data_IF_596253088069
#
_entry.id   IF_596253088069
#
_cell.length_a   1.000
_cell.length_b   1.000
_cell.length_c   1.000
_cell.angle_alpha   90.00
_cell.angle_beta   90.00
_cell.angle_gamma   90.00
#
_symmetry.space_group_name_H-M   'P 1'
#
loop_
_entity.id
_entity.type
_entity.pdbx_description
1 polymer ?
#
# COMPACT_ATOMS: atom_id res chain seq x y z
N UNK A 1 18.96 7.96 -2.02
CA UNK A 1 18.23 6.74 -1.81
C UNK A 1 18.50 5.44 -2.41
N UNK A 2 18.26 4.48 -2.69
CA UNK A 2 18.46 2.73 -3.10
C UNK A 2 18.31 3.10 -4.72
N UNK A 3 17.70 3.38 -4.97
CA UNK A 3 18.29 3.44 -7.17
C UNK A 3 19.43 4.44 -7.26
N UNK A 4 18.95 5.70 -6.19
CA UNK A 4 20.61 6.34 -7.01
C UNK A 4 21.68 5.51 -6.60
N UNK A 5 21.94 4.96 -5.48
CA UNK A 5 22.93 4.09 -5.43
C UNK A 5 22.77 3.06 -5.82
N UNK A 6 22.26 2.37 -6.49
CA UNK A 6 21.82 0.91 -6.98
C UNK A 6 21.46 1.08 -8.66
N UNK A 7 20.92 1.73 -9.01
CA UNK A 7 20.56 2.19 -10.54
C UNK A 7 20.80 4.01 -10.70
N UNK A 8 21.85 3.94 -10.66
CA UNK A 8 22.99 5.07 -11.13
C UNK A 8 22.78 5.78 -12.61
N UNK A 9 22.27 4.92 -13.21
CA UNK A 9 22.08 5.21 -14.72
C UNK A 9 20.36 5.36 -15.42
N UNK A 10 19.18 5.52 -14.39
CA UNK A 10 17.93 5.48 -14.57
C UNK A 10 18.01 6.98 -14.80
N UNK A 11 17.23 7.31 -15.98
CA UNK A 11 16.94 8.92 -16.13
C UNK A 11 14.87 8.61 -15.87
N UNK A 12 14.46 7.43 -15.86
CA UNK A 12 12.79 7.70 -15.61
C UNK A 12 12.63 6.98 -14.93
N UNK A 13 12.19 6.92 -13.64
CA UNK A 13 11.51 6.38 -12.44
C UNK A 13 9.93 5.66 -12.89
N UNK A 14 9.07 5.27 -12.80
CA UNK A 14 7.68 4.73 -12.50
C UNK A 14 7.34 4.29 -11.55
N UNK A 15 6.12 4.67 -10.72
CA UNK A 15 5.46 4.56 -9.55
C UNK A 15 4.16 3.32 -10.26
N UNK A 16 3.96 2.29 -9.21
CA UNK A 16 2.52 1.81 -10.36
C UNK A 16 2.13 1.15 -8.58
N UNK A 17 0.85 1.19 -8.72
CA UNK A 17 -0.16 0.26 -7.50
C UNK A 17 0.12 -1.05 -8.02
N UNK A 18 -0.16 -1.75 -7.12
CA UNK A 18 -0.08 -3.55 -7.73
C UNK A 18 -1.27 -3.76 -8.06
N UNK A 19 -2.27 -2.95 -8.30
CA UNK A 19 -3.52 -3.56 -8.93
C UNK A 19 -3.97 -2.79 -10.62
N UNK A 20 -2.54 -2.53 -10.84
CA UNK A 20 -2.46 -1.80 -12.32
C UNK A 20 -1.79 -3.13 -13.40
N UNK A 21 -2.18 -3.19 -14.05
CA UNK A 21 -1.76 -3.56 -15.45
C UNK A 21 -0.81 -1.81 -16.40
N UNK A 22 -0.08 -2.08 -16.73
CA UNK A 22 0.63 -1.33 -17.95
C UNK A 22 0.98 -2.16 -18.92
N UNK A 23 0.77 -1.36 -20.16
CA UNK A 23 1.39 -1.82 -21.59
C UNK A 23 2.63 -0.62 -21.51
N UNK A 24 3.40 -1.08 -22.00
CA UNK A 24 4.68 -0.91 -21.54
C UNK A 24 5.93 -0.44 -23.00
N UNK A 25 5.17 -1.39 -23.98
CA UNK A 25 5.46 -1.28 -25.33
C UNK A 25 4.85 -0.25 -25.48
N UNK A 26 3.41 -0.01 -25.52
CA UNK A 26 3.36 1.67 -26.09
C UNK A 26 3.66 2.82 -25.04
N UNK A 27 4.68 2.71 -23.91
CA UNK A 27 5.02 3.58 -23.69
C UNK A 27 6.49 3.83 -24.22
N UNK A 28 7.19 2.78 -24.89
CA UNK A 28 8.83 2.97 -25.17
C UNK A 28 8.49 3.39 -26.88
N UNK A 29 7.42 2.63 -27.48
CA UNK A 29 7.35 3.07 -29.00
C UNK A 29 6.40 4.37 -29.47
N UNK A 30 5.35 4.72 -28.55
CA UNK A 30 4.50 5.83 -29.45
C UNK A 30 5.16 7.17 -28.07
N UNK A 31 5.50 6.90 -27.15
CA UNK A 31 5.97 8.39 -26.30
C UNK A 31 7.36 8.49 -26.67
N UNK A 32 8.08 7.55 -26.29
CA UNK A 32 9.70 7.62 -26.83
C UNK A 32 10.28 8.38 -25.78
N UNK A 33 10.07 8.09 -24.62
CA UNK A 33 10.12 9.21 -23.29
C UNK A 33 11.81 9.45 -23.18
N UNK A 34 12.43 8.67 -23.81
CA UNK A 34 14.32 8.97 -23.91
C UNK A 34 14.22 10.37 -25.03
N UNK A 35 13.77 10.44 -25.82
CA UNK A 35 13.48 11.73 -26.83
C UNK A 35 12.99 12.75 -26.43
N UNK A 36 11.62 12.52 -26.18
CA UNK A 36 10.44 13.32 -25.97
C UNK A 36 10.44 13.31 -24.32
N UNK A 37 10.74 13.17 -23.72
CA UNK A 37 10.75 13.28 -22.11
C UNK A 37 11.72 13.87 -21.50
N UNK A 38 11.11 14.72 -20.67
CA UNK A 38 12.56 15.70 -19.74
C UNK A 38 12.49 15.22 -18.41
N UNK A 39 13.92 14.95 -17.79
CA UNK A 39 13.95 14.20 -16.79
C UNK A 39 14.07 15.66 -15.68
N UNK A 40 13.60 16.49 -15.46
CA UNK A 40 13.05 17.42 -14.65
C UNK A 40 11.34 17.29 -14.82
N UNK A 41 10.97 16.29 -15.34
CA UNK A 41 9.35 16.12 -15.57
C UNK A 41 8.43 15.15 -14.66
N UNK A 42 7.19 15.41 -14.37
CA UNK A 42 6.28 14.11 -14.00
C UNK A 42 5.12 14.04 -15.01
N UNK A 43 4.87 12.82 -15.24
CA UNK A 43 3.56 12.19 -16.15
C UNK A 43 3.09 11.90 -15.77
N UNK A 44 1.61 11.94 -15.02
CA UNK A 44 0.87 11.42 -15.17
C UNK A 44 -0.54 11.91 -15.42
N UNK A 45 -1.67 11.63 -14.82
CA UNK A 45 -3.19 12.08 -14.98
C UNK A 45 -3.25 13.38 -13.68
N UNK A 46 -3.24 14.13 -14.08
CA UNK A 46 -3.42 15.64 -12.79
C UNK A 46 -4.56 15.49 -12.53
N UNK A 47 -4.82 15.48 -11.57
CA UNK A 47 -5.81 15.56 -10.57
C UNK A 47 -5.88 17.13 -10.45
N UNK A 48 -7.08 17.55 -10.89
CA UNK A 48 -7.70 19.01 -10.27
C UNK A 48 -8.39 19.37 -8.75
N UNK A 49 -7.91 20.48 -8.25
CA UNK A 49 -8.44 20.43 -6.97
C UNK A 49 -9.53 19.72 -6.31
N UNK A 50 -8.81 18.80 -6.48
CA UNK A 50 -9.37 17.24 -5.18
C UNK A 50 -10.12 17.97 -3.84
N UNK A 51 -11.23 17.88 -3.43
CA UNK A 51 -11.47 17.93 -2.25
C UNK A 51 -10.61 18.03 -1.11
N UNK A 52 -10.22 18.25 -0.11
CA UNK A 52 -9.83 17.45 1.04
C UNK A 52 -10.90 17.36 1.70
N UNK A 53 -11.60 15.63 1.93
CA UNK A 53 -12.39 15.03 2.58
C UNK A 53 -12.90 15.29 3.93
N UNK A 54 -13.73 16.02 4.01
CA UNK A 54 -14.12 16.32 6.08
C UNK A 54 -14.99 15.77 6.76
N UNK A 55 -15.02 14.32 6.28
CA UNK A 55 -15.99 13.10 7.09
C UNK A 55 -14.91 12.17 7.81
N UNK A 56 -14.97 12.22 8.95
CA UNK A 56 -14.04 11.26 9.40
C UNK A 56 -14.32 10.12 9.18
N UNK A 57 -15.51 9.49 8.74
CA UNK A 57 -15.89 8.53 7.89
C UNK A 57 -15.62 7.77 6.88
N UNK A 58 -15.01 8.94 6.02
CA UNK A 58 -14.34 8.88 4.61
C UNK A 58 -13.04 7.85 4.34
N UNK A 59 -12.49 7.00 3.75
CA UNK A 59 -11.39 6.27 3.86
C UNK A 59 -10.28 8.01 3.56
N UNK A 60 -10.52 8.57 2.75
CA UNK A 60 -9.39 9.71 2.89
C UNK A 60 -9.98 11.19 3.78
N UNK A 61 -10.32 10.56 5.03
CA UNK A 61 -10.34 11.37 5.56
C UNK A 61 -9.15 12.70 6.00
N UNK A 62 -9.40 13.72 5.64
CA UNK A 62 -8.32 14.64 6.13
C UNK A 62 -8.55 16.06 7.25
N UNK A 63 -8.14 15.93 8.41
CA UNK A 63 -8.81 17.06 9.22
C UNK A 63 -8.04 18.31 9.33
N UNK A 64 -8.66 19.28 9.64
CA UNK A 64 -8.48 20.77 9.12
C UNK A 64 -7.08 21.25 9.96
N UNK A 65 -6.48 20.88 11.17
CA UNK A 65 -5.29 20.81 11.56
C UNK A 65 -4.29 20.49 10.92
N UNK A 66 -4.44 19.52 10.08
CA UNK A 66 -3.16 18.78 9.09
C UNK A 66 -3.21 19.60 7.58
N UNK A 67 -4.75 19.84 7.12
CA UNK A 67 -4.71 20.64 5.89
C UNK A 67 -6.35 21.70 6.33
N UNK A 68 -5.82 22.61 6.05
CA UNK A 68 -6.92 23.87 6.58
C UNK A 68 -7.30 24.44 5.09
N UNK A 69 -6.88 23.96 3.74
CA UNK A 69 -7.33 24.23 2.76
C UNK A 69 -8.34 23.78 2.40
N UNK A 70 -9.52 23.96 1.89
CA UNK A 70 -10.63 23.07 1.31
C UNK A 70 -10.77 22.43 0.06
N UNK A 71 -9.58 22.91 -0.87
CA UNK A 71 -9.33 21.49 -1.99
C UNK A 71 -7.67 21.94 -1.40
N UNK A 72 -6.86 20.32 -1.89
CA UNK A 72 -5.52 20.43 -2.40
C UNK A 72 -4.86 20.80 -3.76
N UNK A 73 -4.04 21.13 -3.88
CA UNK A 73 -2.87 22.07 -5.08
C UNK A 73 -3.20 20.97 -6.32
N UNK A 74 -2.77 21.12 -7.73
CA UNK A 74 -2.90 20.14 -8.54
C UNK A 74 -1.69 18.93 -8.33
N UNK A 75 -2.27 17.87 -8.12
CA UNK A 75 -1.29 16.41 -7.90
C UNK A 75 -1.84 15.69 -9.11
N UNK A 76 -0.86 14.73 -9.38
CA UNK A 76 -0.74 13.23 -10.19
C UNK A 76 -1.66 12.33 -8.89
N UNK A 77 -3.23 12.57 -9.52
CA UNK A 77 -3.76 11.82 -8.96
C UNK A 77 -3.80 9.80 -9.81
N UNK A 78 -4.89 8.85 -9.36
CA UNK A 78 -4.32 7.96 -10.11
C UNK A 78 -3.15 6.85 -9.94
N UNK A 79 -3.17 5.16 -10.48
CA UNK A 79 -2.59 4.57 -9.81
C UNK A 79 -1.12 4.44 -10.08
N UNK A 80 -0.94 4.82 -10.93
CA UNK A 80 0.58 5.53 -11.96
C UNK A 80 0.88 6.36 -12.04
N UNK A 81 2.33 6.80 -12.28
CA UNK A 81 3.14 8.12 -12.55
C UNK A 81 4.53 7.79 -13.06
N UNK A 82 5.11 8.64 -13.97
CA UNK A 82 6.22 8.62 -14.39
C UNK A 82 6.87 9.58 -13.87
N UNK A 83 8.29 9.99 -13.52
CA UNK A 83 9.31 10.86 -13.33
C UNK A 83 10.46 10.93 -13.49
N UNK A 84 11.13 12.06 -13.87
CA UNK A 84 12.51 12.52 -14.42
C UNK A 84 13.35 12.04 -13.12
N UNK A 85 14.30 11.99 -13.65
CA UNK A 85 15.29 12.13 -12.42
C UNK A 85 15.95 12.97 -11.60
N UNK A 86 15.67 14.15 -12.30
CA UNK A 86 16.34 15.94 -11.70
C UNK A 86 14.59 15.95 -11.10
N UNK A 87 13.20 15.93 -11.61
CA UNK A 87 12.37 16.25 -10.82
C UNK A 87 12.45 15.61 -9.56
N UNK A 88 12.38 14.02 -9.15
CA UNK A 88 12.62 13.20 -8.07
C UNK A 88 13.60 13.79 -7.21
N UNK A 89 14.85 14.32 -7.94
CA UNK A 89 15.89 14.90 -6.97
C UNK A 89 15.14 16.05 -6.25
N UNK A 90 15.05 17.14 -6.94
CA UNK A 90 14.38 18.59 -6.88
C UNK A 90 13.53 18.16 -5.38
N UNK A 91 12.23 17.22 -5.68
CA UNK A 91 10.99 16.98 -4.48
C UNK A 91 11.54 16.07 -3.41
N UNK A 92 12.82 15.17 -3.37
CA UNK A 92 13.56 14.62 -2.30
C UNK A 92 14.15 15.92 -1.59
N UNK A 93 14.48 16.72 -1.65
CA UNK A 93 15.13 17.78 -1.48
C UNK A 93 14.37 18.97 -0.72
N UNK A 94 13.26 18.85 -1.16
CA UNK A 94 12.27 20.18 -0.66
C UNK A 94 11.30 18.85 0.34
N UNK A 95 11.39 17.95 0.35
CA UNK A 95 10.00 17.29 0.99
C UNK A 95 11.09 16.60 2.05
N UNK A 96 12.65 16.95 2.54
CA UNK A 96 13.39 17.02 4.08
C UNK A 96 12.74 18.46 4.56
N UNK A 97 12.00 19.57 4.02
CA UNK A 97 11.85 20.98 5.03
C UNK A 97 10.14 20.51 5.54
N UNK A 98 9.34 19.24 4.71
CA UNK A 98 8.11 18.76 5.49
C UNK A 98 7.95 17.82 6.27
N UNK A 99 7.11 17.96 7.14
CA UNK A 99 6.25 16.74 7.85
C UNK A 99 5.66 15.87 7.03
N UNK A 100 5.46 14.62 7.53
CA UNK A 100 5.24 13.65 6.33
C UNK A 100 3.56 13.85 6.53
N UNK A 101 3.02 13.79 5.48
CA UNK A 101 2.03 14.08 5.10
C UNK A 101 0.79 13.13 4.40
N UNK A 102 -0.21 13.15 5.06
CA UNK A 102 -0.44 11.67 5.18
C UNK A 102 -1.74 11.43 3.74
N UNK A 103 -1.38 11.49 2.36
CA UNK A 103 -2.68 11.05 1.71
C UNK A 103 -1.52 10.13 0.44
N UNK A 104 -0.25 9.76 0.75
CA UNK A 104 0.68 9.00 -0.08
C UNK A 104 1.64 8.62 0.92
N UNK A 105 2.34 9.75 1.81
CA UNK A 105 3.97 9.87 2.29
C UNK A 105 4.13 8.67 2.96
N UNK A 106 3.11 7.89 3.79
CA UNK A 106 3.57 7.13 4.75
C UNK A 106 3.77 5.71 4.13
N UNK A 107 3.94 5.89 2.65
CA UNK A 107 4.73 4.52 1.93
C UNK A 107 6.35 4.44 2.27
N UNK A 108 6.70 5.82 2.07
CA UNK A 108 8.25 6.08 2.69
C UNK A 108 9.17 6.23 3.85
N UNK A 109 7.80 6.70 4.41
CA UNK A 109 8.57 6.91 6.21
C UNK A 109 7.71 5.95 7.30
N UNK A 110 6.76 4.99 6.55
CA UNK A 110 6.22 3.87 7.80
C UNK A 110 5.67 2.48 6.80
N UNK A 111 7.09 2.09 6.49
CA UNK A 111 7.08 0.69 6.20
C UNK A 111 7.19 -0.34 7.12
N UNK A 112 6.43 0.11 8.44
CA UNK A 112 6.18 -0.89 9.23
C UNK A 112 5.38 -2.16 9.05
N UNK A 113 5.20 -3.36 8.48
CA UNK A 113 4.15 -4.15 9.33
C UNK A 113 4.21 -4.51 10.61
N UNK A 114 2.76 -4.15 11.03
CA UNK A 114 2.74 -4.79 12.57
C UNK A 114 2.70 -5.93 12.39
N UNK A 115 3.68 -6.62 13.09
CA UNK A 115 3.55 -8.28 14.00
C UNK A 115 1.82 -8.42 14.67
N UNK A 116 1.06 -8.74 14.12
CA UNK A 116 0.22 -9.08 14.31
C UNK A 116 -0.55 -10.13 15.00
N UNK A 117 -0.14 -10.41 16.37
CA UNK A 117 -0.51 -11.70 17.37
C UNK A 117 -1.91 -11.41 17.73
N UNK A 118 -2.22 -13.20 17.75
CA UNK A 118 -3.63 -13.43 18.05
C UNK A 118 -4.39 -11.92 17.34
N UNK A 119 -4.50 -11.82 16.23
CA UNK A 119 -5.62 -11.13 15.03
C UNK A 119 -7.03 -11.62 15.27
N UNK A 120 -7.88 -10.93 15.88
CA UNK A 120 -9.47 -11.51 15.85
C UNK A 120 -9.98 -11.86 14.47
N UNK A 121 -10.45 -12.92 13.68
CA UNK A 121 -11.04 -13.07 12.78
C UNK A 121 -12.36 -11.97 12.90
N UNK A 122 -12.66 -10.93 12.07
CA UNK A 122 -13.68 -10.35 11.92
C UNK A 122 -14.91 -11.03 10.92
N UNK A 123 -16.08 -11.10 11.99
CA UNK A 123 -17.61 -12.06 11.54
C UNK A 123 -18.23 -10.85 11.74
N UNK A 124 -17.99 -9.66 11.38
CA UNK A 124 -19.32 -8.85 11.06
C UNK A 124 -18.70 -8.11 9.69
N UNK A 125 -19.69 -7.97 8.60
CA UNK A 125 -20.01 -7.44 7.33
C UNK A 125 -18.53 -6.28 7.39
N UNK A 126 -17.41 -6.56 6.92
CA UNK A 126 -16.13 -5.52 6.45
C UNK A 126 -15.73 -6.40 5.23
N UNK A 127 -14.51 -5.61 4.62
CA UNK A 127 -13.28 -6.48 3.90
C UNK A 127 -12.74 -7.43 4.61
N UNK A 128 -12.27 -7.41 5.79
CA UNK A 128 -11.75 -8.66 6.22
C UNK A 128 -12.43 -9.88 6.68
N UNK A 129 -13.87 -9.43 6.45
CA UNK A 129 -14.91 -10.54 7.01
C UNK A 129 -14.61 -11.93 6.63
N UNK A 130 -14.72 -12.53 7.94
CA UNK A 130 -14.32 -14.43 7.17
C UNK A 130 -15.64 -15.29 8.08
N UNK A 131 -16.09 -16.11 7.52
CA UNK A 131 -17.92 -16.71 8.12
C UNK A 131 -16.99 -17.73 8.97
N UNK A 132 -17.13 -18.63 9.72
CA UNK A 132 -16.82 -19.69 10.26
C UNK A 132 -16.27 -21.10 9.55
N UNK A 133 -16.63 -21.33 8.73
CA UNK A 133 -17.23 -22.14 7.92
C UNK A 133 -15.49 -22.35 6.95
N UNK A 134 -15.25 -20.92 6.64
CA UNK A 134 -14.24 -20.99 6.43
C UNK A 134 -12.88 -20.83 7.20
N UNK A 135 -12.82 -20.24 8.19
CA UNK A 135 -12.27 -20.48 9.65
C UNK A 135 -12.75 -20.56 10.66
N UNK A 136 -12.38 -21.70 11.28
CA UNK A 136 -13.36 -21.80 12.40
C UNK A 136 -12.87 -20.74 13.72
N UNK A 137 -11.28 -21.03 14.01
CA UNK A 137 -10.82 -20.37 15.06
C UNK A 137 -10.84 -18.71 15.32
N UNK A 138 -11.34 -18.56 16.70
CA UNK A 138 -11.77 -16.85 16.94
C UNK A 138 -9.99 -15.97 16.37
N UNK A 139 -9.20 -16.51 16.13
CA UNK A 139 -7.93 -16.08 15.69
C UNK A 139 -6.98 -15.98 14.26
N UNK A 140 -6.77 -15.49 13.36
CA UNK A 140 -5.73 -15.88 12.83
C UNK A 140 -3.64 -16.14 13.42
N UNK A 141 -3.34 -17.27 12.59
CA UNK A 141 -1.68 -17.20 13.20
C UNK A 141 -1.14 -15.32 13.05
N UNK A 142 -0.30 -15.74 13.97
CA UNK A 142 0.60 -14.19 13.42
C UNK A 142 1.26 -13.95 12.31
N UNK A 143 0.91 -13.05 11.82
CA UNK A 143 1.01 -12.27 10.61
C UNK A 143 1.72 -10.87 10.70
N UNK A 144 2.45 -10.25 9.60
CA UNK A 144 3.04 -9.30 9.50
C UNK A 144 1.43 -8.42 8.36
N UNK A 145 0.98 -7.12 9.30
CA UNK A 145 -0.10 -6.60 8.79
C UNK A 145 0.22 -5.21 8.71
N UNK A 146 -0.47 -5.04 7.91
CA UNK A 146 0.32 -3.18 7.32
C UNK A 146 0.89 -3.11 6.15
N UNK A 147 0.52 -1.95 4.65
CA UNK A 147 0.97 -1.87 3.72
C UNK A 147 2.32 -2.40 3.55
N UNK A 148 3.37 -2.57 3.85
CA UNK A 148 4.26 -3.15 3.43
C UNK A 148 5.07 -3.33 4.56
N UNK A 149 5.80 -5.20 4.12
CA UNK A 149 6.47 -6.04 4.89
C UNK A 149 8.18 -6.36 4.43
N UNK A 150 9.20 -6.11 5.08
CA UNK A 150 10.22 -6.74 4.36
C UNK A 150 10.89 -8.35 4.78
N UNK A 151 10.81 -9.07 3.42
CA UNK A 151 11.34 -10.37 3.31
C UNK A 151 12.53 -10.69 2.86
N UNK A 152 13.57 -11.55 3.42
CA UNK A 152 14.56 -12.20 2.73
C UNK A 152 14.19 -12.94 1.15
N UNK A 153 14.77 -13.34 0.57
CA UNK A 153 15.05 -14.11 -0.79
C UNK A 153 14.51 -14.68 -0.28
N UNK A 154 15.26 -15.90 0.78
CA UNK A 154 15.01 -17.26 0.92
C UNK A 154 13.67 -17.50 1.88
N UNK A 155 13.37 -16.90 2.56
CA UNK A 155 11.81 -16.56 2.66
C UNK A 155 10.89 -16.27 2.04
N UNK A 156 11.35 -15.82 0.96
CA UNK A 156 9.94 -15.39 0.07
C UNK A 156 10.04 -16.97 -0.72
N UNK A 157 11.03 -17.32 -1.14
CA UNK A 157 11.26 -19.01 -2.17
C UNK A 157 10.65 -19.78 -1.50
N UNK A 158 11.05 -20.13 -0.41
CA UNK A 158 10.22 -21.00 0.92
C UNK A 158 8.51 -21.27 0.61
N UNK A 159 8.24 -19.49 1.14
CA UNK A 159 6.61 -19.14 1.13
C UNK A 159 6.01 -19.81 -0.14
N UNK A 160 6.50 -19.29 -0.96
CA UNK A 160 5.95 -20.05 -2.69
C UNK A 160 6.15 -21.05 -2.98
N UNK A 161 7.30 -21.58 -2.62
CA UNK A 161 6.98 -23.20 -2.53
C UNK A 161 6.03 -23.84 -1.75
N UNK A 162 5.73 -23.61 -1.13
CA UNK A 162 4.80 -24.07 0.83
C UNK A 162 3.33 -23.52 -0.30
N UNK A 163 3.26 -22.31 -1.01
CA UNK A 163 2.13 -21.89 -1.46
C UNK A 163 1.19 -23.02 -2.33
N UNK A 164 1.94 -24.49 -2.99
CA UNK A 164 1.91 -24.77 -3.84
C UNK A 164 0.51 -25.75 -2.86
N UNK A 165 0.83 -26.11 -1.51
CA UNK A 165 0.34 -27.28 -0.99
C UNK A 165 -1.03 -26.46 -0.23
N UNK A 166 -0.96 -25.06 -0.58
CA UNK A 166 -2.35 -24.55 0.63
C UNK A 166 -3.56 -24.17 -0.77
N UNK A 167 -4.53 -24.34 -0.41
CA UNK A 167 -5.81 -23.61 -1.40
C UNK A 167 -5.49 -22.09 -0.91
N UNK A 168 -5.86 -20.97 -1.85
CA UNK A 168 -5.68 -19.69 -1.95
C UNK A 168 -6.11 -19.28 -0.69
N UNK A 169 -5.97 -18.28 0.23
CA UNK A 169 -6.55 -17.41 1.15
C UNK A 169 -6.82 -15.92 0.98
N UNK A 170 -8.05 -15.37 0.58
CA UNK A 170 -7.98 -13.95 0.00
C UNK A 170 -7.75 -12.78 0.93
N UNK A 171 -7.23 -12.95 1.87
CA UNK A 171 -6.29 -11.95 3.15
C UNK A 171 -4.80 -12.41 2.08
N UNK A 172 -4.44 -11.62 1.81
CA UNK A 172 -3.31 -11.59 1.39
C UNK A 172 -2.12 -11.78 2.69
N UNK A 173 -1.98 -10.62 3.16
CA UNK A 173 -1.59 -10.98 4.37
C UNK A 173 -1.04 -12.17 5.39
N UNK A 174 -2.24 -12.55 5.93
CA UNK A 174 -2.96 -13.65 6.47
C UNK A 174 -2.14 -14.63 6.06
N UNK A 175 -2.46 -14.91 4.76
CA UNK A 175 -2.18 -15.72 3.44
C UNK A 175 -0.33 -16.21 3.81
N UNK A 176 0.06 -15.27 3.59
CA UNK A 176 1.81 -15.83 2.79
C UNK A 176 2.79 -15.30 4.22
N UNK A 177 1.75 -14.22 4.95
CA UNK A 177 3.19 -14.03 6.21
C UNK A 177 2.72 -14.88 7.39
N UNK A 178 1.39 -15.03 7.42
CA UNK A 178 0.44 -15.68 8.52
C UNK A 178 0.69 -17.10 8.24
N UNK A 179 -0.18 -18.04 7.73
CA UNK A 179 -0.46 -19.21 7.81
C UNK A 179 0.80 -20.25 6.64
N UNK A 180 1.06 -19.32 5.52
CA UNK A 180 2.31 -20.56 5.13
C UNK A 180 3.47 -19.88 6.11
N UNK A 181 4.03 -19.00 6.52
CA UNK A 181 4.88 -18.44 7.59
C UNK A 181 5.35 -18.86 8.32
N UNK A 182 4.24 -19.47 9.61
CA UNK A 182 4.35 -20.59 10.64
C UNK A 182 4.03 -21.91 9.76
N UNK A 183 3.20 -22.00 9.17
CA UNK A 183 3.49 -23.71 8.31
C UNK A 183 5.56 -23.97 8.40
N UNK A 184 6.27 -23.22 7.67
CA UNK A 184 7.54 -23.72 7.53
C UNK A 184 8.59 -22.92 8.57
N UNK A 185 7.74 -22.25 9.61
CA UNK A 185 8.30 -21.77 10.78
C UNK A 185 9.38 -20.71 10.34
N UNK A 186 9.15 -19.78 10.06
CA UNK A 186 9.82 -18.40 9.16
C UNK A 186 9.13 -17.80 10.68
N UNK A 187 10.03 -16.95 11.48
CA UNK A 187 9.82 -16.30 12.20
C UNK A 187 9.46 -14.87 11.60
N UNK A 188 8.12 -13.88 12.25
CA UNK A 188 7.96 -12.65 11.97
C UNK A 188 8.78 -11.59 13.15
N UNK A 189 9.62 -10.59 12.84
CA UNK A 189 10.06 -9.82 13.61
C UNK A 189 9.49 -8.62 14.01
N UNK A 190 9.44 -8.51 14.99
CA UNK A 190 9.16 -6.93 15.10
C UNK A 190 9.71 -6.22 15.16
N UNK A 191 10.29 -4.56 14.38
CA UNK A 191 10.90 -4.04 14.35
C UNK A 191 10.73 -2.48 14.87
N UNK A 192 9.74 -2.49 15.26
CA UNK A 192 9.26 -1.24 16.54
C UNK A 192 9.75 -1.48 17.68
N UNK A 193 9.05 -3.10 18.18
CA UNK A 193 9.53 -3.28 19.65
C UNK A 193 11.09 -3.93 19.84
N UNK A 194 11.87 -3.77 18.86
CA UNK A 194 12.89 -4.09 18.96
C UNK A 194 13.78 -2.67 19.17
N UNK A 195 13.23 -1.52 18.78
CA UNK A 195 13.71 -0.40 19.07
C UNK A 195 14.22 0.35 17.69
N UNK A 196 14.27 -0.21 16.55
CA UNK A 196 14.89 -0.01 15.71
C UNK A 196 14.23 0.94 14.49
N UNK A 197 12.85 1.45 14.69
CA UNK A 197 11.88 2.34 14.47
C UNK A 197 10.91 3.08 15.15
N UNK A 198 11.29 4.29 14.83
CA UNK A 198 9.86 5.27 15.37
C UNK A 198 8.57 5.00 15.39
N UNK A 199 7.80 4.56 16.30
CA UNK A 199 6.10 4.70 16.18
C UNK A 199 5.47 5.81 16.33
N UNK A 200 4.79 5.64 15.22
CA UNK A 200 4.52 6.89 14.84
C UNK A 200 2.75 6.18 15.53
N UNK A 201 2.22 6.60 16.77
CA UNK A 201 0.68 6.01 16.84
C UNK A 201 -0.35 6.85 16.25
N UNK A 202 -0.97 6.18 15.51
CA UNK A 202 -2.26 6.41 14.79
C UNK A 202 -3.56 6.14 15.67
N UNK A 203 -4.26 7.19 16.27
CA UNK A 203 -5.18 7.27 16.32
C UNK A 203 -6.15 6.51 15.22
N UNK A 204 -6.18 5.64 14.76
CA UNK A 204 -6.72 4.93 13.30
C UNK A 204 -7.11 3.36 13.20
N UNK A 205 -8.12 3.04 14.37
CA UNK A 205 -8.44 1.96 14.46
C UNK A 205 -9.20 1.89 12.92
N UNK A 206 -8.73 0.94 11.92
CA UNK A 206 -9.39 0.20 10.84
C UNK A 206 -10.50 -0.10 11.83
N UNK A 207 -11.56 0.42 11.85
CA UNK A 207 -13.23 0.25 12.60
C UNK A 207 -14.10 -0.04 11.65
N UNK A 208 -14.66 -1.74 11.93
CA UNK A 208 -15.55 -2.07 10.79
C UNK A 208 -16.78 -1.34 11.31
N UNK A 209 -17.01 -0.57 10.26
CA UNK A 209 -18.66 0.34 10.28
C UNK A 209 -18.64 0.74 8.78
N UNK A 210 -19.35 -0.35 8.24
CA UNK A 210 -20.16 -0.41 6.67
C UNK A 210 -21.52 -0.29 7.41
N UNK A 211 -21.73 0.83 7.18
CA UNK A 211 -23.30 0.82 7.17
C UNK A 211 -24.54 0.06 6.47
N UNK A 212 -25.41 -1.33 7.44
CA UNK A 212 -25.95 -1.38 6.80
C UNK A 212 -27.05 -0.53 5.08
N UNK A 213 -26.61 -1.15 4.37
CA UNK A 213 -27.70 -0.91 3.00
C UNK A 213 -26.53 -1.16 1.54
N UNK A 214 -26.93 -2.68 1.24
CA UNK A 214 -26.97 -2.83 0.16
C UNK A 214 -26.83 -4.44 -0.16
N UNK A 215 -27.77 -5.25 0.28
CA UNK A 215 -27.60 -6.14 0.10
C UNK A 215 -27.71 -6.80 -1.26
N UNK A 216 -26.58 -7.42 -1.97
CA UNK A 216 -27.01 -7.84 -3.14
C UNK A 216 -28.10 -7.99 -4.24
N UNK A 217 -27.83 -7.20 -4.84
CA UNK A 217 -29.14 -7.64 -6.03
C UNK A 217 -28.27 -8.85 -6.83
N UNK A 218 -29.23 -9.76 -6.83
CA UNK A 218 -28.88 -10.48 -8.25
C UNK A 218 -28.59 -10.01 -9.33
N UNK A 219 -27.65 -10.56 -10.11
CA UNK A 219 -27.75 -10.25 -11.72
C UNK A 219 -28.22 -11.05 -12.06
N UNK A 220 -29.63 -10.85 -12.33
CA UNK A 220 -30.32 -11.53 -13.23
C UNK A 220 -29.27 -11.48 -14.69
N UNK A 221 -28.86 -12.35 -15.34
CA UNK A 221 -28.72 -12.75 -16.62
C UNK A 221 -30.24 -12.53 -17.68
N UNK A 222 -30.11 -12.03 -18.55
CA UNK A 222 -30.96 -11.79 -19.53
C UNK A 222 -30.76 -11.43 -20.90
#
# INVERSE_FOLDING_TARGET
MFHQHYCPQTLFLMKVDDDVCIDIDRILTDWNIEKNGSISSIYCHKAYEGPAVRDPKHKLFVPKHIWPMPYFPTYCGGPAYIMGRSAEQAILDEARNFPPFYIELTAYTMLVADVLQRAEVKRKICYRFVPKHIWPMPYFPTYCGGPAYIMGRSAEQAILDEARNFPPFYIEDVFYTGILAESIGIERVDWVAKGNLYELSFPGSFNCHLSQEKMLAPVKFS
#
